data_IF_624386592980
#
_entry.id   IF_624386592980
#
_cell.length_a   1.000
_cell.length_b   1.000
_cell.length_c   1.000
_cell.angle_alpha   90.00
_cell.angle_beta   90.00
_cell.angle_gamma   90.00
#
_symmetry.space_group_name_H-M   'P 1'
#
loop_
_entity.id
_entity.type
_entity.pdbx_description
1 polymer ?
#
# COMPACT_ATOMS: atom_id res chain seq x y z
N UNK A 1 18.39 -25.97 -22.64
CA UNK A 1 18.19 -25.12 -21.21
C UNK A 1 16.78 -24.35 -21.95
N UNK A 2 15.11 -24.34 -21.44
CA UNK A 2 14.47 -23.93 -21.81
C UNK A 2 14.26 -22.29 -21.51
N UNK A 3 14.57 -21.63 -22.41
CA UNK A 3 14.41 -20.17 -22.10
C UNK A 3 12.54 -19.99 -22.09
N UNK A 4 12.04 -19.62 -20.82
CA UNK A 4 10.73 -19.48 -20.54
C UNK A 4 10.41 -17.75 -21.48
N UNK A 5 9.34 -18.19 -21.74
CA UNK A 5 8.56 -16.96 -22.74
C UNK A 5 8.57 -15.92 -21.46
N UNK A 6 9.08 -14.45 -21.68
CA UNK A 6 8.66 -13.57 -20.64
C UNK A 6 7.24 -13.02 -20.15
N UNK A 7 7.04 -13.44 -19.19
CA UNK A 7 5.72 -12.57 -19.09
C UNK A 7 5.89 -11.33 -19.38
N UNK A 8 4.37 -11.54 -20.22
CA UNK A 8 3.97 -9.87 -20.62
C UNK A 8 3.87 -8.91 -19.45
N UNK A 9 4.53 -8.16 -18.55
CA UNK A 9 4.06 -7.45 -17.20
C UNK A 9 3.06 -6.90 -18.09
N UNK A 10 1.76 -6.24 -17.74
CA UNK A 10 0.73 -5.21 -18.03
C UNK A 10 1.50 -3.83 -17.12
N UNK A 11 1.80 -2.74 -17.95
CA UNK A 11 2.08 -1.47 -17.85
C UNK A 11 0.27 -0.79 -17.61
N UNK A 12 0.57 -0.21 -16.37
CA UNK A 12 -0.05 0.72 -16.15
C UNK A 12 -1.30 1.61 -17.42
N UNK A 13 -1.94 1.77 -17.90
CA UNK A 13 -3.29 2.80 -18.26
C UNK A 13 -2.96 4.32 -17.93
N UNK A 14 -3.14 5.18 -18.52
CA UNK A 14 -2.89 6.45 -18.71
C UNK A 14 -3.89 7.52 -19.20
N UNK A 15 -4.67 8.04 -18.66
CA UNK A 15 -5.26 9.15 -19.75
C UNK A 15 -4.53 10.00 -19.86
N UNK A 16 -5.23 10.16 -21.09
CA UNK A 16 -4.64 12.03 -21.87
C UNK A 16 -4.77 12.88 -20.95
N UNK A 17 -3.91 13.65 -20.40
CA UNK A 17 -4.58 15.18 -19.85
C UNK A 17 -5.19 16.24 -20.90
N UNK A 18 -5.71 16.20 -21.99
CA UNK A 18 -6.07 17.05 -22.72
C UNK A 18 -7.70 16.54 -23.04
N UNK A 19 -8.09 15.37 -23.05
CA UNK A 19 -9.61 14.71 -24.00
C UNK A 19 -9.56 13.97 -23.07
N UNK A 20 -9.12 13.26 -21.77
CA UNK A 20 -9.38 12.25 -20.94
C UNK A 20 -9.47 10.74 -21.58
N UNK A 21 -9.36 10.87 -22.83
CA UNK A 21 -9.55 9.85 -23.65
C UNK A 21 -8.24 8.36 -23.15
N UNK A 22 -8.42 7.35 -23.47
CA UNK A 22 -7.41 5.96 -23.60
C UNK A 22 -5.95 6.85 -24.01
N UNK A 23 -4.46 6.59 -23.56
CA UNK A 23 -3.48 6.78 -23.59
C UNK A 23 -2.73 5.45 -24.01
N UNK A 24 -2.74 4.82 -24.98
CA UNK A 24 -1.76 3.82 -25.46
C UNK A 24 -0.33 3.80 -25.45
N UNK A 25 0.67 3.02 -25.05
CA UNK A 25 1.92 3.23 -24.67
C UNK A 25 2.75 2.67 -26.46
N UNK A 26 3.82 3.61 -26.09
CA UNK A 26 4.77 3.14 -27.17
C UNK A 26 5.93 2.59 -27.49
N UNK A 27 6.33 3.52 -26.58
CA UNK A 27 7.78 2.66 -26.15
C UNK A 27 7.91 3.11 -24.42
N UNK A 28 8.57 2.32 -24.00
CA UNK A 28 9.51 2.09 -22.28
C UNK A 28 10.69 1.78 -22.13
N UNK A 29 11.67 3.18 -21.92
CA UNK A 29 12.76 3.20 -21.47
C UNK A 29 13.19 3.03 -19.80
N UNK A 30 13.98 2.21 -19.95
CA UNK A 30 14.39 2.30 -17.96
C UNK A 30 15.18 3.56 -18.08
N UNK A 31 15.49 4.03 -17.25
CA UNK A 31 16.29 5.34 -17.03
C UNK A 31 17.41 4.79 -15.61
N UNK A 32 17.11 4.78 -14.98
CA UNK A 32 17.58 4.07 -13.23
C UNK A 32 17.13 2.77 -13.06
N UNK A 33 17.69 2.23 -12.13
CA UNK A 33 16.99 0.79 -11.88
C UNK A 33 15.42 1.01 -11.05
N UNK A 34 15.55 2.39 -10.69
CA UNK A 34 13.74 2.35 -9.57
C UNK A 34 13.25 3.32 -10.79
N UNK A 35 13.58 4.31 -11.78
CA UNK A 35 12.95 4.98 -12.50
C UNK A 35 12.72 4.13 -14.26
N UNK A 36 11.46 4.46 -14.91
CA UNK A 36 10.87 4.17 -15.91
C UNK A 36 10.42 5.48 -17.09
N UNK A 37 10.71 5.93 -18.05
CA UNK A 37 9.88 6.68 -18.73
C UNK A 37 9.32 5.89 -19.61
N UNK A 38 7.76 5.91 -20.01
CA UNK A 38 6.98 5.58 -20.81
C UNK A 38 6.47 6.93 -21.69
N UNK A 39 6.51 6.77 -23.43
CA UNK A 39 5.78 7.52 -24.12
C UNK A 39 4.98 6.45 -24.14
N UNK A 40 3.61 7.92 -24.22
CA UNK A 40 2.25 7.53 -24.31
C UNK A 40 2.13 8.06 -25.84
N UNK A 41 0.83 7.71 -26.69
CA UNK A 41 0.19 8.48 -27.42
C UNK A 41 -1.54 8.14 -27.12
N UNK A 42 -1.87 9.11 -27.30
CA UNK A 42 -3.98 9.13 -27.21
C UNK A 42 -4.33 8.16 -28.53
N UNK A 43 -5.61 7.89 -27.93
CA UNK A 43 -6.13 6.50 -29.35
C UNK A 43 -7.03 7.63 -29.78
N UNK A 44 -7.75 8.82 -29.59
CA UNK A 44 -8.37 9.43 -29.99
C UNK A 44 -7.44 10.19 -30.84
N UNK A 45 -7.68 9.94 -32.34
CA UNK A 45 -6.92 10.66 -33.26
C UNK A 45 -7.44 11.96 -33.27
N UNK A 46 -8.17 12.98 -33.09
CA UNK A 46 -8.49 14.30 -33.07
C UNK A 46 -7.45 14.96 -31.98
N UNK A 47 -7.94 14.28 -30.84
CA UNK A 47 -6.31 14.72 -29.97
C UNK A 47 -5.01 13.93 -30.02
N UNK A 48 -4.41 13.16 -30.45
CA UNK A 48 -3.02 12.47 -31.41
C UNK A 48 -2.29 12.98 -29.86
N UNK A 49 -2.70 13.30 -29.51
CA UNK A 49 -1.25 13.49 -27.88
C UNK A 49 -0.25 12.40 -27.82
N UNK A 50 0.77 13.05 -27.71
CA UNK A 50 1.96 11.95 -27.44
C UNK A 50 2.96 12.93 -26.09
N UNK A 51 3.26 11.91 -25.25
CA UNK A 51 3.72 12.91 -24.05
C UNK A 51 4.52 11.71 -23.27
N UNK A 52 5.05 11.82 -22.70
CA UNK A 52 6.02 10.84 -21.58
C UNK A 52 5.62 11.46 -20.02
N UNK A 53 4.95 9.97 -19.70
CA UNK A 53 5.50 9.63 -18.33
C UNK A 53 6.31 8.68 -17.50
N UNK A 54 6.69 9.30 -15.96
CA UNK A 54 7.27 8.52 -15.33
C UNK A 54 7.02 7.71 -14.93
N UNK A 55 7.48 5.86 -14.83
CA UNK A 55 7.11 5.53 -13.73
C UNK A 55 8.55 5.29 -12.36
N UNK A 56 8.21 5.65 -10.90
CA UNK A 56 9.19 5.76 -9.97
C UNK A 56 8.75 5.07 -9.00
N UNK A 57 9.65 4.33 -8.52
CA UNK A 57 9.43 3.39 -6.81
C UNK A 57 10.08 4.31 -6.61
N UNK A 58 9.11 4.96 -5.55
CA UNK A 58 9.02 5.85 -4.35
C UNK A 58 9.53 5.76 -3.10
N UNK A 59 8.83 4.57 -2.41
CA UNK A 59 9.16 4.26 -1.08
C UNK A 59 9.19 2.34 -0.97
N UNK A 60 9.26 1.94 0.19
CA UNK A 60 9.24 0.75 0.25
C UNK A 60 8.24 0.85 1.52
N UNK A 61 7.05 -0.18 1.11
CA UNK A 61 6.07 -0.56 2.13
C UNK A 61 6.47 -2.47 2.36
N UNK A 62 6.87 -3.05 2.32
CA UNK A 62 7.25 -4.14 3.00
C UNK A 62 8.66 -4.23 2.57
N UNK A 63 9.61 -4.55 3.14
CA UNK A 63 10.95 -4.73 2.85
C UNK A 63 11.15 -6.05 1.87
N UNK A 64 12.31 -6.26 0.68
CA UNK A 64 12.55 -7.43 -0.16
C UNK A 64 12.76 -8.21 0.53
N UNK A 65 12.48 -9.83 0.75
CA UNK A 65 13.69 -11.21 0.92
C UNK A 65 14.83 -11.10 0.52
N UNK A 66 15.09 -10.36 -0.61
CA UNK A 66 16.16 -10.12 -1.49
C UNK A 66 16.58 -8.76 -1.60
N UNK A 67 17.07 -7.83 -0.47
CA UNK A 67 17.56 -6.38 -1.18
C UNK A 67 18.56 -6.37 -2.06
N UNK A 68 18.71 -5.56 -2.90
CA UNK A 68 19.83 -5.36 -3.79
C UNK A 68 20.16 -4.30 -2.72
N UNK A 69 21.39 -4.45 -2.62
CA UNK A 69 22.28 -3.44 -1.76
C UNK A 69 22.78 -2.00 -2.63
N UNK A 70 22.69 -1.70 -3.70
CA UNK A 70 22.93 -0.48 -4.67
C UNK A 70 20.85 0.29 -4.46
N UNK A 71 20.56 -0.17 -3.89
CA UNK A 71 18.73 0.00 -4.13
C UNK A 71 18.78 0.82 -2.76
N UNK A 72 18.20 2.30 -2.24
CA UNK A 72 17.95 3.42 -1.15
C UNK A 72 17.15 3.87 -1.06
N UNK A 73 15.97 2.80 -0.65
CA UNK A 73 14.30 3.82 -1.50
C UNK A 73 13.75 3.78 0.70
N UNK A 74 13.20 4.83 0.94
CA UNK A 74 12.57 5.23 2.14
C UNK A 74 11.46 4.30 2.75
N UNK A 75 11.26 3.48 3.57
CA UNK A 75 9.74 3.74 4.62
C UNK A 75 8.67 4.41 4.00
N UNK A 76 7.78 3.76 3.27
CA UNK A 76 6.01 3.87 3.96
C UNK A 76 5.99 4.36 5.28
N UNK A 77 5.41 5.79 5.73
CA UNK A 77 5.06 5.85 7.03
C UNK A 77 3.96 4.92 7.56
N UNK A 78 4.39 4.07 8.56
CA UNK A 78 3.31 3.12 9.05
C UNK A 78 1.48 3.77 9.37
N UNK A 79 1.76 4.94 9.59
CA UNK A 79 0.91 5.90 10.16
C UNK A 79 -0.38 5.90 9.40
N UNK A 80 0.19 6.07 7.77
CA UNK A 80 -0.58 7.12 6.51
C UNK A 80 -1.61 5.95 6.17
N UNK A 81 -1.39 5.17 6.33
CA UNK A 81 -2.75 3.99 6.01
C UNK A 81 -3.52 3.10 7.22
N UNK A 82 -3.71 4.18 8.14
CA UNK A 82 -4.40 3.45 9.28
C UNK A 82 -6.04 3.74 8.54
N UNK A 83 -6.38 3.24 7.94
CA UNK A 83 -8.33 2.98 8.01
C UNK A 83 -7.75 1.04 8.19
N UNK A 84 -6.64 0.61 9.23
CA UNK A 84 -7.03 -0.33 9.05
C UNK A 84 -7.79 -0.55 10.88
N UNK A 85 -8.73 -0.92 11.22
CA UNK A 85 -9.43 -0.92 12.17
C UNK A 85 -8.10 -1.79 13.42
N UNK A 86 -8.71 -0.81 14.43
CA UNK A 86 -7.78 -1.49 15.58
C UNK A 86 -7.77 -3.07 15.52
N UNK A 87 -6.69 -3.49 15.77
CA UNK A 87 -6.37 -5.66 16.00
C UNK A 87 -7.84 -5.87 17.02
N UNK A 88 -8.73 -6.56 16.75
CA UNK A 88 -9.71 -6.79 17.75
C UNK A 88 -9.66 -6.85 18.67
N UNK A 89 -8.35 -7.28 19.31
CA UNK A 89 -8.34 -7.59 20.98
C UNK A 89 -7.81 -6.08 21.59
N UNK A 90 -7.72 -5.03 21.35
CA UNK A 90 -7.95 -3.60 22.14
C UNK A 90 -8.93 -3.55 22.59
N UNK A 91 -10.13 -4.41 22.43
CA UNK A 91 -11.27 -3.62 23.31
C UNK A 91 -11.26 -4.12 24.70
N UNK A 92 -11.20 -2.82 25.28
CA UNK A 92 -10.75 -3.35 26.38
C UNK A 92 -12.68 -3.48 27.10
N UNK A 93 -12.96 -5.05 26.86
CA UNK A 93 -14.42 -5.34 26.97
C UNK A 93 -14.30 -5.89 28.64
N UNK A 94 -15.02 -5.70 29.45
CA UNK A 94 -14.59 -6.53 30.55
C UNK A 94 -14.88 -7.58 30.81
N UNK A 95 -14.31 -8.76 31.53
CA UNK A 95 -14.41 -10.04 31.04
C UNK A 95 -16.04 -10.59 31.57
N UNK A 96 -16.36 -11.18 31.37
CA UNK A 96 -17.87 -11.60 31.63
C UNK A 96 -18.36 -12.33 33.35
N UNK A 97 -16.82 -12.33 33.50
CA UNK A 97 -16.84 -13.41 35.09
C UNK A 97 -16.38 -12.44 36.21
N UNK A 98 -16.60 -11.06 36.35
CA UNK A 98 -15.86 -10.47 37.47
C UNK A 98 -17.09 -11.03 38.27
N UNK A 99 -17.57 -12.20 38.58
CA UNK A 99 -18.55 -13.02 39.63
C UNK A 99 -18.03 -11.62 40.79
N UNK A 100 -18.88 -10.30 40.98
CA UNK A 100 -19.16 -9.47 42.43
C UNK A 100 -19.27 -10.75 43.56
N UNK A 101 -17.43 -11.06 44.21
CA UNK A 101 -17.80 -11.86 45.14
C UNK A 101 -18.84 -10.83 46.32
N UNK A 102 -19.27 -11.02 46.83
CA UNK A 102 -19.73 -10.19 47.87
C UNK A 102 -20.08 -11.22 49.04
N UNK A 103 -18.40 -10.65 49.74
CA UNK A 103 -18.16 -10.95 50.64
C UNK A 103 -19.31 -11.06 51.98
N UNK A 104 -19.95 -11.68 52.75
CA UNK A 104 -20.85 -11.50 53.73
C UNK A 104 -20.41 -10.50 54.64
N UNK A 105 -20.83 -9.58 55.29
CA UNK A 105 -20.05 -8.97 56.06
C UNK A 105 -20.17 -8.87 57.28
N UNK A 106 -18.60 -9.11 57.84
CA UNK A 106 -18.51 -9.98 59.32
C UNK A 106 -18.81 -9.07 60.31
N UNK A 107 -19.62 -9.08 60.80
CA UNK A 107 -20.30 -8.77 62.32
C UNK A 107 -19.04 -8.09 62.82
N UNK A 108 -19.37 -6.78 63.78
CA UNK A 108 -18.44 -6.11 64.24
C UNK A 108 -19.41 -6.13 65.76
N UNK A 109 -18.44 -6.21 66.60
CA UNK A 109 -19.20 -6.60 67.90
C UNK A 109 -19.81 -5.18 68.73
N UNK A 110 -20.45 -4.70 69.69
CA UNK A 110 -21.15 -3.64 70.13
C UNK A 110 -20.10 -3.33 71.05
N UNK A 111 -19.65 -2.38 71.84
CA UNK A 111 -18.79 -1.73 72.92
C UNK A 111 -20.26 -1.09 73.81
N UNK A 112 -19.75 -1.70 75.18
CA UNK A 112 -20.18 -0.79 76.27
C UNK A 112 -21.77 -1.03 76.74
#
# INVERSE_FOLDING_TARGET
>A
MTISKPTKHRIPGLSCPHCDGPAGIRNSAALTTTVRHIRYRCENDECGHVFVAELQVIRTIVPSARPNPEIRLPFSNPNVCRTRPLPANDDTRTPANDDVVTLPAATTPVPS
#
